data_IF_586439221312
#
_entry.id   IF_586439221312
#
_cell.length_a   1.000
_cell.length_b   1.000
_cell.length_c   1.000
_cell.angle_alpha   90.00
_cell.angle_beta   90.00
_cell.angle_gamma   90.00
#
_symmetry.space_group_name_H-M   'P 1'
#
loop_
_entity.id
_entity.type
_entity.pdbx_description
1 polymer ?
#
# COMPACT_ATOMS: atom_id res chain seq x y z
N UNK A 1 -28.74 110.91 -155.23
CA UNK A 1 -28.89 109.64 -154.81
C UNK A 1 -27.56 108.84 -154.05
N UNK A 2 -26.64 109.27 -154.64
CA UNK A 2 -25.58 108.76 -153.84
C UNK A 2 -25.25 108.69 -152.27
N UNK A 3 -25.54 109.98 -151.86
CA UNK A 3 -24.96 110.27 -150.89
C UNK A 3 -25.94 109.64 -149.71
N UNK A 4 -27.56 109.20 -149.91
CA UNK A 4 -28.25 108.43 -149.23
C UNK A 4 -28.01 106.96 -149.26
N UNK A 5 -27.66 106.43 -150.22
CA UNK A 5 -26.99 104.84 -150.61
C UNK A 5 -25.54 104.67 -149.86
N UNK A 6 -24.94 106.04 -149.45
CA UNK A 6 -23.61 105.73 -148.43
C UNK A 6 -24.18 105.70 -147.23
N UNK A 7 -25.36 106.66 -146.68
CA UNK A 7 -25.32 106.61 -145.51
C UNK A 7 -26.20 105.50 -144.51
N UNK A 8 -26.78 104.87 -145.54
CA UNK A 8 -27.59 103.44 -145.45
C UNK A 8 -26.50 102.25 -145.65
N UNK A 9 -25.40 102.48 -146.02
CA UNK A 9 -24.20 101.25 -146.75
C UNK A 9 -23.61 101.23 -145.18
N UNK A 10 -23.12 102.74 -144.57
CA UNK A 10 -22.23 103.14 -143.48
C UNK A 10 -23.35 102.45 -142.20
N UNK A 11 -24.68 102.74 -142.01
CA UNK A 11 -25.75 101.79 -141.02
C UNK A 11 -25.63 101.02 -141.18
N UNK A 12 -25.87 100.48 -142.09
CA UNK A 12 -25.52 98.95 -142.13
C UNK A 12 -24.33 98.34 -141.77
N UNK A 13 -23.69 98.80 -141.83
CA UNK A 13 -21.72 98.08 -141.66
C UNK A 13 -21.93 98.74 -140.06
N UNK A 14 -22.33 99.65 -139.23
CA UNK A 14 -22.73 100.52 -137.87
C UNK A 14 -23.14 99.57 -137.77
N UNK A 15 -24.49 98.88 -137.60
CA UNK A 15 -25.24 97.97 -137.07
C UNK A 15 -24.71 96.29 -136.95
N UNK A 16 -24.39 95.97 -138.09
CA UNK A 16 -23.72 94.90 -137.94
C UNK A 16 -22.15 94.73 -137.08
N UNK A 17 -21.15 95.81 -137.05
CA UNK A 17 -20.14 95.45 -136.55
C UNK A 17 -20.95 95.81 -134.95
N UNK A 18 -21.83 96.45 -134.40
CA UNK A 18 -22.13 96.75 -132.85
C UNK A 18 -22.59 94.96 -132.28
N UNK A 19 -23.52 94.96 -133.47
CA UNK A 19 -24.05 93.52 -133.85
C UNK A 19 -22.97 92.38 -133.14
N UNK A 20 -22.14 92.15 -133.30
CA UNK A 20 -21.34 91.03 -133.70
C UNK A 20 -19.78 91.82 -132.48
N UNK A 21 -20.08 92.47 -131.96
CA UNK A 21 -19.48 93.71 -130.69
C UNK A 21 -20.11 92.90 -129.51
N UNK A 22 -21.78 93.22 -129.59
CA UNK A 22 -22.41 92.90 -128.66
C UNK A 22 -22.37 91.24 -128.54
N UNK A 23 -22.18 90.28 -129.79
CA UNK A 23 -22.20 88.58 -129.65
C UNK A 23 -20.68 88.89 -128.90
N UNK A 24 -19.73 89.24 -129.74
CA UNK A 24 -18.52 89.08 -128.86
C UNK A 24 -17.90 89.32 -127.27
N UNK A 25 -19.10 90.26 -126.83
CA UNK A 25 -19.24 90.72 -125.09
C UNK A 25 -20.03 89.69 -124.73
N UNK A 26 -21.43 89.70 -125.40
CA UNK A 26 -21.87 88.29 -124.64
C UNK A 26 -20.94 86.76 -124.05
N UNK A 27 -20.33 86.41 -125.20
CA UNK A 27 -19.55 85.33 -125.13
C UNK A 27 -18.17 85.50 -124.50
N UNK A 28 -17.72 85.83 -124.44
CA UNK A 28 -16.93 86.97 -123.16
C UNK A 28 -17.39 87.04 -121.59
N UNK A 29 -18.22 87.50 -121.67
CA UNK A 29 -19.06 87.28 -120.59
C UNK A 29 -19.83 85.96 -120.15
N UNK A 30 -20.38 85.06 -120.87
CA UNK A 30 -20.93 83.89 -120.74
C UNK A 30 -19.39 82.90 -119.57
N UNK A 31 -18.53 83.09 -120.71
CA UNK A 31 -17.10 82.55 -120.72
C UNK A 31 -16.41 82.69 -119.31
N UNK A 32 -16.26 84.04 -119.05
CA UNK A 32 -15.81 84.76 -118.04
C UNK A 32 -16.66 84.20 -116.36
N UNK A 33 -18.28 84.01 -116.64
CA UNK A 33 -18.93 83.54 -115.61
C UNK A 33 -18.84 82.24 -115.59
N UNK A 34 -18.42 81.23 -116.63
CA UNK A 34 -18.50 80.29 -116.30
C UNK A 34 -17.03 79.74 -115.43
N UNK A 35 -15.59 80.58 -115.46
CA UNK A 35 -14.94 80.63 -114.94
C UNK A 35 -15.10 81.01 -113.73
N UNK A 36 -15.77 81.98 -113.46
CA UNK A 36 -16.03 82.66 -111.98
C UNK A 36 -16.98 81.63 -110.84
N UNK A 37 -17.83 81.27 -111.89
CA UNK A 37 -18.50 80.06 -110.88
C UNK A 37 -18.07 78.56 -111.17
N UNK A 38 -17.19 78.16 -111.68
CA UNK A 38 -16.48 77.28 -111.28
C UNK A 38 -15.49 77.55 -110.40
N UNK A 39 -14.85 78.96 -110.12
CA UNK A 39 -13.91 79.03 -109.57
C UNK A 39 -14.15 78.76 -107.91
N UNK A 40 -15.43 79.76 -107.97
CA UNK A 40 -16.12 79.74 -106.79
C UNK A 40 -16.88 78.85 -106.19
N UNK A 41 -17.39 77.53 -106.94
CA UNK A 41 -17.69 76.33 -106.64
C UNK A 41 -16.32 75.35 -106.18
N UNK A 42 -14.97 75.80 -106.76
CA UNK A 42 -13.97 74.96 -106.14
C UNK A 42 -13.44 75.59 -104.86
N UNK A 43 -13.52 76.99 -105.08
CA UNK A 43 -13.17 77.62 -103.81
C UNK A 43 -13.98 77.04 -102.56
N UNK A 44 -15.59 77.18 -102.25
CA UNK A 44 -16.14 76.07 -101.68
C UNK A 44 -16.39 75.03 -101.35
N UNK A 45 -15.46 74.32 -102.43
CA UNK A 45 -15.63 72.67 -102.24
C UNK A 45 -13.83 72.53 -101.23
N UNK A 46 -13.13 73.36 -101.29
CA UNK A 46 -11.82 73.19 -100.55
C UNK A 46 -12.22 73.56 -99.22
N UNK A 47 -12.69 74.79 -98.63
CA UNK A 47 -13.39 75.32 -97.76
C UNK A 47 -14.11 74.25 -97.03
N UNK A 48 -15.40 73.69 -97.47
CA UNK A 48 -15.55 72.64 -97.17
C UNK A 48 -15.32 71.16 -96.73
N UNK A 49 -14.03 70.60 -97.54
CA UNK A 49 -12.82 69.87 -97.70
C UNK A 49 -12.36 69.89 -96.21
N UNK A 50 -11.87 71.19 -96.45
CA UNK A 50 -10.67 71.28 -94.66
C UNK A 50 -11.76 71.50 -93.64
N UNK A 51 -13.03 71.62 -93.57
CA UNK A 51 -13.78 71.74 -92.28
C UNK A 51 -14.11 70.22 -92.03
N UNK A 52 -14.25 69.10 -93.06
CA UNK A 52 -14.62 67.60 -92.88
C UNK A 52 -12.94 67.66 -92.32
N UNK A 53 -12.01 68.13 -92.95
CA UNK A 53 -10.98 67.37 -92.35
C UNK A 53 -10.39 67.54 -91.15
N UNK A 54 -10.46 69.10 -90.54
CA UNK A 54 -10.71 69.36 -89.31
C UNK A 54 -11.48 68.40 -88.25
N UNK A 55 -12.77 68.31 -88.93
CA UNK A 55 -13.49 67.61 -87.71
C UNK A 55 -12.99 65.73 -87.52
N UNK A 56 -12.49 65.57 -88.55
CA UNK A 56 -12.13 64.38 -88.78
C UNK A 56 -10.60 64.11 -87.85
N UNK A 57 -9.57 65.04 -88.06
CA UNK A 57 -8.56 65.03 -87.50
C UNK A 57 -8.93 65.33 -85.86
N UNK A 58 -9.50 66.16 -85.80
CA UNK A 58 -10.13 66.18 -83.86
C UNK A 58 -10.76 64.65 -83.49
N UNK A 59 -11.55 64.15 -84.14
CA UNK A 59 -12.06 62.88 -84.58
C UNK A 59 -11.30 61.61 -83.48
N UNK A 60 -9.92 61.87 -85.01
CA UNK A 60 -9.24 60.60 -84.44
C UNK A 60 -8.09 60.62 -83.71
N UNK A 61 -7.95 61.92 -83.31
CA UNK A 61 -6.90 63.01 -82.06
C UNK A 61 -7.85 62.39 -80.74
N UNK A 62 -8.65 61.94 -80.23
CA UNK A 62 -10.11 61.72 -79.63
C UNK A 62 -9.97 60.20 -78.84
N UNK A 63 -10.45 59.68 -80.40
CA UNK A 63 -10.23 58.22 -80.64
C UNK A 63 -8.69 57.29 -79.81
N UNK A 64 -7.85 58.34 -80.63
CA UNK A 64 -6.26 57.67 -80.42
C UNK A 64 -5.79 57.89 -79.04
N UNK A 65 -6.12 59.05 -78.37
CA UNK A 65 -6.10 59.33 -76.76
C UNK A 65 -7.09 58.28 -76.21
N UNK A 66 -8.14 58.17 -76.53
CA UNK A 66 -9.59 57.56 -75.73
C UNK A 66 -9.16 55.51 -75.73
N UNK A 67 -8.21 55.57 -76.99
CA UNK A 67 -7.52 54.02 -76.98
C UNK A 67 -6.20 54.22 -75.59
N UNK A 68 -5.53 54.82 -76.24
CA UNK A 68 -4.15 55.30 -74.77
C UNK A 68 -5.05 54.88 -73.65
N UNK A 69 -5.64 55.72 -73.24
CA UNK A 69 -6.55 56.15 -71.85
C UNK A 69 -7.03 54.31 -71.50
N UNK A 70 -7.42 53.86 -72.28
CA UNK A 70 -8.17 52.50 -72.25
C UNK A 70 -7.28 51.40 -71.75
N UNK A 71 -6.30 51.22 -72.75
CA UNK A 71 -4.84 50.31 -72.22
C UNK A 71 -4.04 50.36 -71.18
N UNK A 72 -4.35 52.01 -71.23
CA UNK A 72 -3.33 52.40 -69.71
C UNK A 72 -3.76 52.07 -68.41
N UNK A 73 -5.38 52.10 -68.46
CA UNK A 73 -6.00 51.65 -67.27
C UNK A 73 -5.80 50.70 -67.24
N UNK A 74 -6.35 49.81 -68.13
CA UNK A 74 -6.37 47.93 -68.59
C UNK A 74 -5.26 47.40 -67.36
N UNK A 75 -3.64 48.26 -67.85
CA UNK A 75 -2.13 47.54 -67.46
C UNK A 75 -2.05 47.98 -65.70
N UNK A 76 -2.81 49.47 -65.56
CA UNK A 76 -2.93 50.05 -64.22
C UNK A 76 -3.61 48.91 -63.34
N UNK A 77 -4.99 47.93 -63.90
CA UNK A 77 -5.83 47.39 -62.90
C UNK A 77 -4.57 46.27 -62.68
N UNK A 78 -4.14 45.43 -63.94
CA UNK A 78 -3.37 44.39 -64.34
C UNK A 78 -2.05 44.53 -63.10
N UNK A 79 -1.71 45.60 -62.83
CA UNK A 79 -0.42 45.83 -62.18
C UNK A 79 -0.37 46.08 -60.65
N UNK A 80 -1.84 46.42 -60.66
CA UNK A 80 -2.51 46.39 -59.09
C UNK A 80 -3.02 45.16 -58.83
N UNK A 81 -3.37 44.34 -59.20
CA UNK A 81 -3.59 43.27 -59.16
C UNK A 81 -2.44 42.12 -58.56
N UNK A 82 -1.25 42.04 -59.29
CA UNK A 82 -0.18 41.72 -59.40
C UNK A 82 0.64 41.94 -58.13
N UNK A 83 0.57 43.06 -58.05
CA UNK A 83 1.30 43.93 -56.79
C UNK A 83 0.60 43.52 -55.21
N UNK A 84 -0.77 43.38 -55.41
CA UNK A 84 -1.57 42.96 -54.30
C UNK A 84 -1.47 41.48 -53.90
N UNK A 85 -1.38 40.42 -54.88
CA UNK A 85 -0.67 38.87 -54.88
C UNK A 85 0.83 38.70 -54.39
N UNK A 86 1.56 39.69 -54.85
CA UNK A 86 3.01 39.87 -54.38
C UNK A 86 2.99 40.16 -53.22
N UNK A 87 2.24 41.38 -52.86
CA UNK A 87 2.39 41.49 -51.07
C UNK A 87 1.34 40.51 -50.15
N UNK A 88 0.31 39.89 -50.64
CA UNK A 88 0.01 38.52 -50.00
C UNK A 88 1.12 37.53 -49.86
N UNK A 89 1.39 37.09 -50.80
CA UNK A 89 2.50 35.98 -51.05
C UNK A 89 3.61 36.31 -49.87
N UNK A 90 4.10 37.86 -49.95
CA UNK A 90 5.26 38.03 -49.18
C UNK A 90 4.54 38.06 -47.57
N UNK A 91 3.44 38.38 -47.12
CA UNK A 91 3.19 38.89 -45.61
C UNK A 91 3.37 37.10 -45.19
N UNK A 92 2.37 36.12 -46.62
CA UNK A 92 2.47 35.03 -46.06
C UNK A 92 3.40 34.05 -45.70
N UNK A 93 4.09 34.57 -46.44
CA UNK A 93 6.06 34.12 -46.69
C UNK A 93 6.74 33.85 -44.77
N UNK A 94 6.59 35.06 -44.30
CA UNK A 94 7.14 36.26 -43.72
C UNK A 94 6.37 35.35 -42.24
N UNK A 95 5.00 35.28 -42.15
CA UNK A 95 4.18 34.27 -41.25
C UNK A 95 4.61 33.69 -41.01
N UNK A 96 4.53 32.24 -41.96
CA UNK A 96 5.41 31.30 -42.13
C UNK A 96 6.40 30.81 -41.26
N UNK A 97 7.24 32.02 -41.94
CA UNK A 97 8.67 31.50 -41.27
C UNK A 97 8.75 32.00 -39.91
N UNK A 98 8.36 33.54 -39.21
CA UNK A 98 8.18 33.40 -37.84
C UNK A 98 7.34 32.35 -37.14
N UNK A 99 6.34 31.48 -37.41
CA UNK A 99 5.51 30.80 -36.77
C UNK A 99 6.60 29.34 -36.69
N UNK A 100 7.15 29.15 -37.94
CA UNK A 100 8.00 28.36 -37.74
C UNK A 100 9.33 28.57 -36.60
N UNK A 101 9.31 29.41 -36.53
CA UNK A 101 10.48 29.82 -35.46
C UNK A 101 10.16 29.76 -34.07
N UNK A 102 8.90 30.57 -33.87
CA UNK A 102 8.18 30.42 -32.72
C UNK A 102 7.80 28.57 -32.67
N UNK A 103 7.43 27.80 -32.93
CA UNK A 103 7.19 26.77 -32.40
C UNK A 103 8.48 25.94 -32.48
N UNK A 104 9.68 26.24 -33.02
CA UNK A 104 10.48 25.34 -32.54
C UNK A 104 11.25 26.05 -31.08
N UNK A 105 10.70 27.48 -30.90
CA UNK A 105 11.57 27.93 -29.62
C UNK A 105 10.64 27.31 -28.37
N UNK A 106 9.32 27.34 -29.11
CA UNK A 106 8.42 26.89 -27.95
C UNK A 106 8.67 25.30 -27.80
N UNK A 107 9.28 24.59 -28.56
CA UNK A 107 9.32 23.03 -28.61
C UNK A 107 10.66 22.99 -27.57
N UNK A 108 11.46 23.75 -28.13
CA UNK A 108 12.71 23.79 -27.06
C UNK A 108 12.71 24.00 -25.67
N UNK A 109 11.60 25.18 -25.27
CA UNK A 109 11.48 25.50 -24.22
C UNK A 109 10.50 24.38 -23.03
N UNK A 110 9.67 23.97 -23.77
CA UNK A 110 9.16 22.78 -23.44
C UNK A 110 9.89 21.80 -22.91
N UNK A 111 10.72 21.07 -24.31
CA UNK A 111 11.77 19.92 -23.93
C UNK A 111 12.90 20.38 -22.46
N UNK A 112 13.23 22.18 -22.72
CA UNK A 112 14.69 22.09 -21.31
C UNK A 112 13.49 21.95 -20.12
N UNK A 113 12.48 22.54 -19.96
CA UNK A 113 11.53 22.86 -18.93
C UNK A 113 11.44 21.60 -18.29
N UNK A 114 11.15 20.44 -19.14
CA UNK A 114 10.76 18.93 -18.47
C UNK A 114 12.05 18.38 -18.33
N UNK A 115 13.49 18.51 -18.61
CA UNK A 115 14.27 17.91 -18.60
C UNK A 115 15.39 19.01 -16.95
N UNK A 116 14.91 20.09 -16.89
CA UNK A 116 15.51 20.87 -15.78
C UNK A 116 14.17 20.25 -14.37
N UNK A 117 13.08 19.89 -14.59
CA UNK A 117 12.59 19.36 -13.48
C UNK A 117 12.58 17.77 -13.44
N UNK A 118 12.53 17.20 -14.22
CA UNK A 118 13.34 16.16 -13.90
C UNK A 118 14.41 15.77 -13.54
N UNK A 119 15.59 16.88 -13.80
CA UNK A 119 16.84 16.60 -13.46
C UNK A 119 16.61 16.89 -11.97
N UNK A 120 15.92 18.35 -11.45
CA UNK A 120 15.83 18.51 -10.06
C UNK A 120 14.91 17.40 -9.31
N UNK A 121 14.21 16.73 -9.54
CA UNK A 121 13.26 15.98 -9.11
C UNK A 121 14.22 14.57 -8.81
N UNK A 122 15.29 13.81 -9.82
CA UNK A 122 16.10 13.09 -9.69
C UNK A 122 16.76 13.22 -8.04
N UNK A 123 17.60 14.68 -8.08
CA UNK A 123 18.68 14.65 -7.05
C UNK A 123 18.12 15.06 -5.97
N UNK A 124 16.52 15.37 -5.90
CA UNK A 124 15.47 14.99 -4.47
C UNK A 124 15.19 14.10 -3.95
N UNK A 125 15.07 13.43 -5.17
CA UNK A 125 14.86 11.85 -4.81
C UNK A 125 16.05 11.04 -3.99
N UNK A 126 17.36 11.33 -4.73
CA UNK A 126 18.49 10.74 -4.19
C UNK A 126 18.76 11.17 -3.06
N UNK A 127 18.33 12.45 -2.53
CA UNK A 127 19.05 13.05 -1.04
C UNK A 127 17.72 12.53 0.00
N UNK A 128 16.63 12.66 -0.59
CA UNK A 128 15.38 12.13 0.52
C UNK A 128 15.67 10.63 0.67
N UNK A 129 16.31 9.86 -0.36
CA UNK A 129 16.68 7.94 -0.09
C UNK A 129 17.80 8.36 0.85
N UNK A 130 18.88 8.95 0.87
CA UNK A 130 20.11 9.12 1.57
C UNK A 130 20.00 9.52 2.83
N UNK A 131 18.77 10.98 2.96
CA UNK A 131 18.64 10.96 4.29
C UNK A 131 17.64 10.26 5.10
N UNK A 132 16.79 9.43 4.26
CA UNK A 132 15.76 7.88 5.16
C UNK A 132 17.10 7.13 5.65
N UNK A 133 18.09 6.67 5.12
CA UNK A 133 18.63 5.87 5.19
C UNK A 133 19.32 5.93 6.64
N UNK A 134 20.12 7.32 6.43
CA UNK A 134 20.81 8.11 8.10
C UNK A 134 19.90 7.79 9.26
N UNK A 135 18.70 8.41 8.53
CA UNK A 135 17.71 8.67 9.71
C UNK A 135 17.64 7.01 10.57
N UNK A 136 17.36 6.41 9.76
CA UNK A 136 16.54 4.94 9.74
C UNK A 136 17.59 3.94 10.89
N UNK A 137 19.09 4.39 10.36
CA UNK A 137 20.38 3.97 10.61
C UNK A 137 20.27 4.40 12.33
N UNK A 138 20.36 5.60 12.20
CA UNK A 138 20.22 6.55 13.46
C UNK A 138 19.58 6.01 14.75
N UNK A 139 18.14 6.01 14.35
CA UNK A 139 17.27 5.42 15.31
C UNK A 139 17.35 4.17 15.73
N UNK A 140 17.65 3.34 14.60
CA UNK A 140 18.16 2.01 15.10
C UNK A 140 19.16 1.99 16.00
N UNK A 141 20.35 2.29 15.77
CA UNK A 141 21.74 3.11 16.61
C UNK A 141 21.56 3.17 17.94
N UNK A 142 20.15 3.98 18.55
CA UNK A 142 20.00 5.03 19.34
C UNK A 142 19.23 3.58 20.36
N UNK A 143 17.77 2.61 19.56
CA UNK A 143 17.31 1.90 19.88
C UNK A 143 18.00 0.93 20.91
N UNK A 144 18.96 0.25 19.40
CA UNK A 144 19.74 -0.39 20.06
C UNK A 144 20.75 -0.29 21.14
N UNK A 145 21.49 1.18 21.69
CA UNK A 145 22.00 1.55 23.08
C UNK A 145 21.43 1.51 23.89
N UNK A 146 20.19 1.81 23.65
CA UNK A 146 18.93 1.77 25.25
C UNK A 146 18.78 0.31 25.25
N UNK A 147 18.45 -0.71 24.33
CA UNK A 147 18.40 -1.80 24.73
C UNK A 147 19.31 -2.74 25.51
N UNK A 148 20.84 -2.59 25.20
CA UNK A 148 22.12 -3.15 25.67
C UNK A 148 22.09 -2.34 27.13
N UNK A 149 22.23 -1.12 27.19
CA UNK A 149 22.48 -0.75 28.10
C UNK A 149 20.95 -1.71 29.21
N UNK A 150 20.31 -1.60 29.44
CA UNK A 150 18.64 -2.16 30.01
C UNK A 150 19.29 -3.60 30.01
N UNK A 151 19.80 -4.28 29.12
CA UNK A 151 20.12 -6.23 29.22
C UNK A 151 21.16 -6.03 30.07
N UNK A 152 22.28 -5.07 29.60
CA UNK A 152 23.42 -5.20 30.74
C UNK A 152 22.99 -5.12 32.71
N UNK A 153 22.17 -4.24 32.64
CA UNK A 153 21.79 -3.43 34.19
C UNK A 153 20.42 -4.89 34.26
N UNK A 154 20.03 -5.11 33.67
CA UNK A 154 18.96 -6.24 34.40
C UNK A 154 19.66 -7.64 34.38
N UNK A 155 21.04 -7.94 33.54
CA UNK A 155 21.50 -8.99 34.19
C UNK A 155 22.60 -9.03 34.99
N UNK A 156 23.28 -7.71 35.34
CA UNK A 156 23.69 -7.71 36.60
C UNK A 156 22.76 -7.54 37.84
N UNK A 157 22.27 -7.11 37.85
CA UNK A 157 21.00 -7.37 38.98
C UNK A 157 20.60 -8.66 39.42
N UNK A 158 20.31 -9.65 37.91
CA UNK A 158 19.86 -11.29 38.47
C UNK A 158 21.63 -11.69 38.79
N UNK A 159 22.42 -10.81 38.26
CA UNK A 159 23.77 -11.97 38.54
C UNK A 159 23.65 -11.49 40.19
N UNK A 160 24.04 -10.65 40.97
CA UNK A 160 24.07 -10.43 41.86
C UNK A 160 22.64 -10.74 42.89
N UNK A 161 21.78 -10.85 42.57
CA UNK A 161 20.26 -11.51 42.92
C UNK A 161 20.34 -13.04 43.35
N UNK A 162 21.16 -13.75 42.34
CA UNK A 162 21.20 -15.32 42.21
C UNK A 162 22.54 -15.50 43.55
N UNK A 163 23.62 -14.47 43.45
CA UNK A 163 24.46 -15.13 44.15
C UNK A 163 24.34 -14.37 45.70
N UNK A 164 23.47 -13.44 46.29
CA UNK A 164 22.53 -12.83 47.36
C UNK A 164 21.96 -14.26 47.79
N UNK A 165 20.70 -14.46 46.57
CA UNK A 165 20.44 -16.05 46.89
C UNK A 165 20.69 -17.31 47.52
N UNK A 166 22.04 -17.69 46.42
CA UNK A 166 22.97 -18.76 46.89
C UNK A 166 23.52 -18.45 48.74
N UNK A 167 24.23 -17.51 48.28
CA UNK A 167 25.09 -16.57 49.89
C UNK A 167 23.73 -16.95 50.72
N UNK A 168 22.55 -16.46 51.32
CA UNK A 168 21.89 -16.95 52.30
C UNK A 168 21.36 -17.96 52.71
N UNK A 169 20.87 -19.27 51.37
CA UNK A 169 21.40 -20.28 51.59
C UNK A 169 22.43 -21.46 52.52
N UNK A 170 23.26 -20.43 51.94
CA UNK A 170 24.21 -21.42 52.51
C UNK A 170 24.28 -21.28 54.43
N UNK A 171 24.57 -19.71 54.37
CA UNK A 171 24.10 -19.11 55.50
C UNK A 171 23.11 -19.77 56.22
N UNK A 172 21.79 -19.75 55.91
CA UNK A 172 21.39 -20.90 56.74
C UNK A 172 21.53 -21.91 57.10
N UNK A 173 21.80 -22.91 56.18
CA UNK A 173 22.23 -24.21 55.98
C UNK A 173 23.45 -24.21 57.66
N UNK A 174 24.48 -23.06 57.44
CA UNK A 174 25.47 -23.52 58.18
C UNK A 174 24.83 -23.00 59.26
N UNK A 175 23.83 -21.79 59.80
CA UNK A 175 23.52 -21.67 60.99
C UNK A 175 23.02 -23.14 61.42
N UNK A 176 22.07 -23.69 60.85
CA UNK A 176 21.64 -25.03 60.85
C UNK A 176 22.87 -26.56 61.47
N UNK A 177 23.33 -26.44 60.78
CA UNK A 177 24.60 -27.13 61.37
C UNK A 177 25.06 -26.45 62.56
N UNK A 178 25.36 -25.32 62.59
CA UNK A 178 25.73 -24.64 64.08
C UNK A 178 25.26 -25.12 65.19
N UNK A 179 23.74 -24.73 64.58
CA UNK A 179 22.88 -24.76 66.47
C UNK A 179 22.60 -26.71 66.72
N UNK A 180 22.72 -27.59 65.47
CA UNK A 180 22.59 -29.08 65.76
C UNK A 180 24.22 -29.55 66.30
N UNK A 181 25.38 -28.98 66.07
CA UNK A 181 26.96 -29.04 66.26
C UNK A 181 26.63 -28.50 68.32
N UNK A 182 26.33 -27.32 68.30
CA UNK A 182 26.16 -26.68 69.90
C UNK A 182 25.23 -28.12 70.45
N UNK A 183 23.84 -27.92 70.27
CA UNK A 183 23.09 -29.33 70.65
C UNK A 183 23.69 -30.64 70.90
N UNK A 184 24.18 -31.45 70.24
CA UNK A 184 25.31 -32.23 70.41
C UNK A 184 26.33 -32.29 71.17
N UNK A 185 27.00 -30.90 71.41
CA UNK A 185 28.23 -31.11 72.40
C UNK A 185 27.62 -30.36 73.56
N UNK A 186 26.49 -29.70 73.84
CA UNK A 186 25.76 -29.88 74.85
C UNK A 186 25.28 -31.09 75.84
N UNK A 187 24.64 -32.02 75.12
CA UNK A 187 24.45 -33.51 74.87
C UNK A 187 25.04 -34.02 75.76
N UNK A 188 26.39 -33.72 74.89
CA UNK A 188 27.59 -34.81 75.19
C UNK A 188 28.47 -34.29 76.65
N UNK A 189 28.25 -32.82 77.15
CA UNK A 189 28.91 -32.63 78.18
C UNK A 189 27.46 -32.70 79.14
N UNK A 190 26.51 -32.38 79.02
CA UNK A 190 25.60 -33.16 80.20
C UNK A 190 25.69 -34.66 79.86
N UNK A 191 25.90 -36.07 78.83
CA UNK A 191 26.02 -36.78 79.11
C UNK A 191 27.40 -37.33 79.74
N UNK A 192 28.20 -36.71 79.59
CA UNK A 192 29.50 -36.49 80.43
C UNK A 192 29.51 -36.45 82.04
N UNK A 193 28.82 -35.39 82.04
CA UNK A 193 28.47 -34.83 83.84
C UNK A 193 27.35 -36.35 84.28
N UNK A 194 26.38 -36.36 83.62
CA UNK A 194 25.06 -37.65 83.70
C UNK A 194 26.03 -39.17 83.95
N UNK A 195 27.14 -39.53 83.08
CA UNK A 195 27.78 -40.54 83.16
C UNK A 195 28.86 -40.43 84.63
N UNK A 196 29.59 -39.69 84.80
CA UNK A 196 30.46 -39.07 86.33
C UNK A 196 29.26 -39.12 87.44
N UNK A 197 28.24 -38.84 87.52
CA UNK A 197 27.74 -38.76 88.27
C UNK A 197 27.03 -40.03 88.48
N UNK A 198 26.45 -40.95 87.22
CA UNK A 198 25.91 -42.26 87.49
C UNK A 198 27.19 -43.44 87.65
N UNK A 199 28.54 -43.00 87.51
CA UNK A 199 29.39 -43.56 88.22
C UNK A 199 29.44 -43.10 89.76
N UNK A 200 29.15 -42.20 90.32
CA UNK A 200 28.84 -41.99 91.86
C UNK A 200 27.83 -42.59 92.66
N UNK A 201 26.72 -42.75 91.10
CA UNK A 201 25.02 -43.20 91.71
C UNK A 201 25.15 -44.70 91.68
N UNK A 202 25.85 -45.43 91.25
CA UNK A 202 26.00 -46.96 90.45
C UNK A 202 27.17 -46.96 91.56
N UNK A 203 28.07 -46.49 92.58
CA UNK A 203 28.61 -46.76 93.58
C UNK A 203 27.80 -46.50 94.38
N UNK A 204 27.04 -45.52 94.43
CA UNK A 204 25.48 -45.66 95.48
C UNK A 204 24.67 -46.81 95.39
N UNK A 205 24.16 -47.18 94.54
CA UNK A 205 23.04 -48.45 93.64
C UNK A 205 23.81 -49.18 93.62
N UNK A 206 25.24 -49.69 93.58
CA UNK A 206 25.95 -50.87 93.95
C UNK A 206 25.54 -51.32 95.37
N UNK A 207 25.45 -50.04 96.48
CA UNK A 207 25.22 -50.05 97.87
C UNK A 207 23.72 -50.36 98.03
N UNK A 208 22.53 -50.40 97.54
CA UNK A 208 21.49 -50.29 96.72
C UNK A 208 20.76 -51.57 96.31
N UNK A 209 21.97 -52.40 95.28
CA UNK A 209 21.61 -53.39 94.64
C UNK A 209 21.58 -54.71 94.99
N UNK A 210 22.36 -54.32 96.31
CA UNK A 210 22.71 -55.51 97.50
C UNK A 210 21.20 -55.74 98.13
N UNK A 211 20.07 -54.60 97.60
CA UNK A 211 19.28 -54.70 98.24
C UNK A 211 17.78 -55.16 97.62
N UNK A 212 17.65 -54.43 96.34
CA UNK A 212 16.53 -54.63 95.63
C UNK A 212 16.61 -55.86 94.39
N UNK A 213 16.82 -57.05 94.98
CA UNK A 213 16.23 -57.94 93.96
C UNK A 213 15.02 -58.76 94.65
N UNK A 214 14.31 -58.18 95.04
CA UNK A 214 12.80 -58.83 95.12
C UNK A 214 12.33 -57.42 94.45
N UNK A 215 11.09 -57.76 93.64
CA UNK A 215 10.40 -57.73 93.24
C UNK A 215 10.26 -56.87 91.40
N UNK A 216 9.41 -57.73 90.50
CA UNK A 216 8.73 -57.80 89.25
C UNK A 216 8.17 -56.31 89.25
N UNK A 217 8.39 -56.11 87.72
CA UNK A 217 8.25 -56.50 86.39
C UNK A 217 7.01 -55.55 85.43
N UNK A 218 7.57 -55.98 83.98
CA UNK A 218 6.66 -55.04 83.12
C UNK A 218 6.00 -54.14 82.81
N UNK A 219 5.50 -53.40 81.71
CA UNK A 219 5.49 -53.71 80.53
C UNK A 219 5.29 -52.52 79.54
N UNK A 220 5.61 -52.23 78.47
CA UNK A 220 4.98 -51.59 77.01
C UNK A 220 3.74 -50.56 77.13
N UNK A 221 3.37 -49.79 75.89
CA UNK A 221 3.95 -49.49 74.73
C UNK A 221 4.12 -47.98 74.18
N UNK A 222 4.40 -47.77 73.05
CA UNK A 222 4.05 -48.14 71.59
C UNK A 222 3.16 -47.13 71.17
N UNK A 223 3.28 -46.11 70.09
CA UNK A 223 2.81 -45.60 68.97
C UNK A 223 3.64 -45.22 67.93
N UNK A 224 3.71 -45.62 66.81
CA UNK A 224 2.80 -45.52 65.59
C UNK A 224 2.98 -43.95 64.73
N UNK A 225 4.13 -44.39 63.81
CA UNK A 225 4.15 -43.32 62.60
C UNK A 225 2.81 -43.37 61.65
N UNK A 226 2.32 -42.07 61.66
CA UNK A 226 0.85 -41.97 60.89
C UNK A 226 1.71 -41.00 59.55
N UNK A 227 2.37 -41.71 58.45
CA UNK A 227 2.57 -41.16 57.04
C UNK A 227 2.15 -41.97 55.92
N UNK A 228 0.97 -42.51 55.78
CA UNK A 228 0.81 -42.37 54.64
C UNK A 228 -0.50 -42.49 54.38
N UNK A 229 -0.94 -41.28 53.95
CA UNK A 229 -2.40 -40.77 52.99
C UNK A 229 -2.15 -39.36 52.44
N UNK A 230 -1.52 -39.78 50.63
CA UNK A 230 -2.02 -38.83 50.12
C UNK A 230 -1.43 -39.30 48.63
N UNK A 231 -2.47 -40.42 47.88
CA UNK A 231 -2.67 -40.37 46.68
C UNK A 231 -3.68 -41.29 46.57
N UNK A 232 -5.11 -40.42 47.05
CA UNK A 232 -6.14 -41.17 46.22
C UNK A 232 -7.48 -39.85 45.09
N UNK A 233 -8.16 -40.26 44.74
CA UNK A 233 -8.69 -39.56 43.80
C UNK A 233 -10.16 -38.75 44.29
N UNK A 234 -9.81 -38.12 45.14
CA UNK A 234 -10.87 -37.76 45.84
C UNK A 234 -10.31 -36.53 47.05
N UNK A 235 -9.27 -35.94 46.72
CA UNK A 235 -8.60 -34.73 47.61
C UNK A 235 -8.91 -33.80 47.11
N UNK A 236 -9.16 -32.66 47.96
CA UNK A 236 -9.45 -31.28 47.81
C UNK A 236 -8.75 -30.53 47.17
N UNK A 237 -7.36 -30.81 47.19
CA UNK A 237 -5.98 -30.70 46.96
C UNK A 237 -6.44 -30.03 45.13
N UNK A 238 -7.35 -31.11 44.13
CA UNK A 238 -7.44 -30.46 42.60
C UNK A 238 -8.92 -29.42 42.77
N UNK A 239 -9.89 -29.11 43.85
CA UNK A 239 -10.48 -28.35 44.20
C UNK A 239 -9.62 -26.71 44.28
N UNK A 240 -8.53 -26.94 45.14
CA UNK A 240 -8.11 -25.75 45.81
C UNK A 240 -7.31 -25.59 44.53
N UNK A 241 -6.67 -26.08 43.62
CA UNK A 241 -6.18 -25.69 42.85
C UNK A 241 -6.52 -24.93 42.06
N UNK A 242 -7.94 -25.47 41.34
CA UNK A 242 -9.24 -24.97 40.81
C UNK A 242 -9.50 -23.18 41.09
N UNK A 243 -9.52 -23.51 42.26
CA UNK A 243 -10.19 -22.64 43.30
C UNK A 243 -9.29 -20.86 43.11
N UNK A 244 -7.68 -21.63 43.19
CA UNK A 244 -6.87 -20.60 43.12
C UNK A 244 -5.98 -19.93 41.78
N UNK A 245 -6.79 -21.10 40.78
CA UNK A 245 -6.85 -20.49 39.24
C UNK A 245 -8.15 -19.60 39.01
N UNK A 246 -9.28 -19.18 39.45
CA UNK A 246 -10.38 -18.71 39.15
C UNK A 246 -9.89 -17.28 40.35
N UNK A 247 -9.38 -17.73 41.18
CA UNK A 247 -9.10 -15.92 42.74
C UNK A 247 -7.53 -15.37 41.99
N UNK A 248 -6.90 -15.99 40.67
CA UNK A 248 -5.69 -15.15 40.20
C UNK A 248 -6.10 -13.52 40.10
N UNK A 249 -5.55 -13.06 41.23
CA UNK A 249 -5.84 -11.16 41.00
C UNK A 249 -4.21 -10.56 39.81
N UNK A 250 -3.26 -11.76 39.69
CA UNK A 250 -2.46 -11.00 38.69
C UNK A 250 -2.07 -12.20 37.67
N UNK A 251 -1.77 -11.69 36.92
CA UNK A 251 -0.92 -12.47 35.59
C UNK A 251 -0.18 -13.00 35.87
N UNK A 252 1.00 -12.41 36.43
CA UNK A 252 2.17 -13.93 37.42
C UNK A 252 1.85 -14.64 37.85
N UNK A 253 0.50 -15.01 38.45
CA UNK A 253 0.13 -15.88 38.86
C UNK A 253 -0.47 -16.87 38.61
N UNK A 254 -1.40 -16.34 37.67
CA UNK A 254 -1.98 -16.99 36.42
C UNK A 254 -1.09 -17.80 35.46
N UNK A 255 -0.16 -17.04 34.97
CA UNK A 255 0.96 -17.73 34.44
C UNK A 255 1.63 -18.98 34.78
N UNK A 256 1.97 -18.96 36.18
CA UNK A 256 2.50 -19.98 36.92
C UNK A 256 1.55 -20.74 37.34
N UNK A 257 0.20 -20.65 38.02
CA UNK A 257 -0.60 -21.73 37.88
C UNK A 257 -1.14 -22.72 35.99
N UNK A 258 -0.98 -21.94 35.03
CA UNK A 258 -1.16 -22.94 33.93
C UNK A 258 -0.35 -23.79 33.41
N UNK A 259 1.41 -22.61 34.00
CA UNK A 259 2.77 -23.97 33.63
C UNK A 259 2.32 -25.25 34.30
N UNK A 260 2.25 -25.12 35.78
CA UNK A 260 1.80 -26.16 36.34
C UNK A 260 1.20 -27.24 35.72
N UNK A 261 -0.24 -26.29 35.40
CA UNK A 261 -1.24 -27.26 34.79
C UNK A 261 -0.66 -27.91 33.58
N UNK A 262 0.30 -27.34 32.60
CA UNK A 262 0.50 -27.49 31.36
C UNK A 262 1.38 -29.19 31.56
N UNK A 263 2.10 -29.05 32.48
CA UNK A 263 3.10 -29.89 32.48
C UNK A 263 2.03 -31.02 33.47
N UNK A 264 1.30 -30.69 34.14
CA UNK A 264 0.29 -32.08 34.71
C UNK A 264 -0.16 -32.46 33.65
N UNK A 265 -1.11 -31.82 32.81
CA UNK A 265 -1.58 -32.73 31.80
C UNK A 265 -0.79 -33.36 30.57
N UNK A 266 0.32 -33.03 30.57
CA UNK A 266 1.05 -33.79 29.63
C UNK A 266 1.52 -34.97 30.63
N UNK A 267 1.67 -34.92 31.82
CA UNK A 267 2.24 -35.99 32.82
C UNK A 267 0.76 -37.18 32.65
N UNK A 268 -0.02 -36.77 33.21
CA UNK A 268 -1.24 -38.17 33.10
C UNK A 268 -2.32 -38.08 32.43
N UNK A 269 -2.96 -38.52 32.20
CA UNK A 269 -3.84 -38.83 31.26
C UNK A 269 -5.53 -38.71 32.47
N UNK A 270 -5.41 -39.98 33.44
CA UNK A 270 -6.19 -39.85 34.35
C UNK A 270 -6.33 -38.40 35.26
N UNK A 271 -5.33 -37.63 35.50
CA UNK A 271 -5.46 -36.01 36.00
C UNK A 271 -6.55 -35.28 34.72
N UNK A 272 -5.87 -35.41 33.81
CA UNK A 272 -6.96 -34.60 32.15
C UNK A 272 -9.07 -34.54 32.46
N UNK A 273 -9.24 -35.97 33.17
CA UNK A 273 -10.37 -36.46 33.34
C UNK A 273 -10.70 -35.76 34.57
N UNK A 274 -9.92 -35.71 35.92
CA UNK A 274 -10.16 -35.21 36.76
C UNK A 274 -10.74 -33.40 36.85
N UNK A 275 -9.80 -32.88 36.06
CA UNK A 275 -9.45 -31.52 35.95
C UNK A 275 -10.57 -30.96 34.87
N UNK A 276 -11.48 -32.03 33.80
CA UNK A 276 -11.88 -31.94 32.74
C UNK A 276 -13.61 -31.95 33.55
N UNK A 277 -13.86 -32.87 34.61
CA UNK A 277 -14.77 -32.77 35.32
C UNK A 277 -15.31 -31.96 36.23
N UNK A 278 -13.75 -31.00 36.66
CA UNK A 278 -14.06 -29.88 37.32
C UNK A 278 -13.99 -28.34 36.66
N UNK A 279 -14.52 -28.62 35.20
CA UNK A 279 -15.00 -27.40 34.60
C UNK A 279 -13.69 -26.36 33.83
N UNK A 280 -12.11 -27.58 33.97
CA UNK A 280 -11.18 -26.26 33.41
C UNK A 280 -11.16 -25.92 32.22
N UNK A 281 -11.74 -26.79 31.31
CA UNK A 281 -11.98 -26.16 29.98
C UNK A 281 -12.60 -24.86 29.88
N UNK A 282 -13.52 -24.21 30.88
CA UNK A 282 -14.39 -23.36 30.58
C UNK A 282 -13.74 -22.30 31.33
N UNK A 283 -12.73 -22.42 32.64
CA UNK A 283 -11.87 -21.63 32.54
C UNK A 283 -10.29 -21.36 31.92
N UNK A 284 -10.56 -21.84 31.09
CA UNK A 284 -8.91 -21.83 30.39
C UNK A 284 -9.84 -20.72 29.00
N UNK A 285 -11.02 -21.34 28.37
CA UNK A 285 -11.47 -20.70 27.49
C UNK A 285 -11.90 -19.03 27.71
N UNK A 286 -12.58 -18.81 29.21
CA UNK A 286 -12.67 -17.66 29.89
C UNK A 286 -11.72 -16.83 30.17
N UNK A 287 -10.36 -17.75 30.35
CA UNK A 287 -8.79 -16.94 30.25
C UNK A 287 -8.54 -16.18 29.04
N UNK A 288 -8.56 -16.83 28.01
CA UNK A 288 -8.58 -17.02 26.22
C UNK A 288 -8.98 -15.45 26.15
N UNK A 289 -10.82 -15.11 26.25
CA UNK A 289 -11.76 -14.35 26.02
C UNK A 289 -11.21 -13.20 26.72
N UNK A 290 -10.30 -13.16 28.15
CA UNK A 290 -10.26 -11.95 28.61
C UNK A 290 -9.01 -11.12 28.34
N UNK A 291 -8.56 -11.57 26.96
CA UNK A 291 -6.97 -11.26 25.94
C UNK A 291 -7.06 -10.05 26.12
N UNK A 292 -6.21 -8.61 26.48
CA UNK A 292 -5.84 -7.50 26.12
C UNK A 292 -4.58 -6.97 25.88
N UNK A 293 -4.20 -8.29 25.06
CA UNK A 293 -3.34 -8.68 23.85
C UNK A 293 -1.70 -7.92 24.21
N UNK A 294 -1.60 -7.72 26.01
CA UNK A 294 0.20 -7.47 26.15
C UNK A 294 0.99 -8.80 26.07
N UNK A 295 2.38 -8.64 26.12
CA UNK A 295 3.13 -10.11 26.06
C UNK A 295 2.93 -10.84 27.15
N UNK A 296 2.45 -10.33 28.46
CA UNK A 296 2.22 -11.52 29.04
C UNK A 296 1.40 -11.92 29.04
N UNK A 297 -0.06 -11.89 28.78
CA UNK A 297 -1.04 -12.08 28.21
C UNK A 297 -1.27 -12.94 27.17
N UNK A 298 -0.47 -12.66 25.76
CA UNK A 298 -0.03 -13.85 24.73
C UNK A 298 0.75 -14.88 25.45
N UNK A 299 1.33 -14.97 26.38
CA UNK A 299 2.08 -16.40 27.14
C UNK A 299 0.92 -16.62 28.24
N UNK A 300 0.40 -16.46 28.69
CA UNK A 300 -1.41 -16.87 29.19
C UNK A 300 -1.78 -17.90 28.15
N UNK A 301 -2.46 -17.41 26.82
CA UNK A 301 -3.02 -17.60 25.93
C UNK A 301 -2.29 -18.69 25.65
N UNK A 302 -0.93 -18.67 25.24
CA UNK A 302 0.10 -20.09 25.12
C UNK A 302 -0.02 -21.47 25.57
N UNK A 303 0.13 -20.69 26.67
CA UNK A 303 -0.22 -21.94 27.98
C UNK A 303 -1.66 -22.55 28.12
N UNK A 304 -2.79 -21.44 27.78
CA UNK A 304 -4.09 -22.08 27.73
C UNK A 304 -4.22 -22.93 26.68
N UNK A 305 -3.93 -22.28 25.33
CA UNK A 305 -3.88 -23.28 23.91
C UNK A 305 -3.34 -24.55 23.96
N UNK A 306 -1.97 -24.50 24.69
CA UNK A 306 -1.44 -25.48 24.90
C UNK A 306 -2.31 -26.89 25.45
N UNK A 307 -2.52 -26.41 27.25
CA UNK A 307 -3.70 -27.46 27.96
C UNK A 307 -4.63 -28.02 26.74
N UNK A 308 -4.99 -27.15 25.88
CA UNK A 308 -6.60 -27.56 25.49
C UNK A 308 -6.07 -28.29 23.97
N UNK A 309 -5.18 -27.86 23.76
CA UNK A 309 -4.26 -29.26 22.59
C UNK A 309 -4.07 -30.66 22.69
N UNK A 310 -3.90 -30.74 24.40
CA UNK A 310 -3.35 -31.36 25.27
C UNK A 310 -4.80 -32.60 25.77
N UNK A 311 -5.53 -31.71 25.57
CA UNK A 311 -6.96 -31.93 26.49
C UNK A 311 -8.31 -32.26 25.49
N UNK A 312 -7.76 -31.55 24.15
CA UNK A 312 -8.53 -32.21 22.62
C UNK A 312 -7.73 -33.66 21.92
N UNK A 313 -6.81 -33.93 22.49
CA UNK A 313 -5.97 -35.12 21.62
C UNK A 313 -6.42 -36.77 21.91
N UNK A 314 -6.80 -36.29 23.42
CA UNK A 314 -6.90 -37.37 24.15
C UNK A 314 -8.81 -37.64 24.29
N UNK A 315 -9.38 -38.96 23.38
CA UNK A 315 -10.31 -38.99 23.27
C UNK A 315 -11.55 -39.21 24.10
N UNK A 316 -11.72 -39.13 25.57
CA UNK A 316 -12.35 -39.43 26.26
C UNK A 316 -12.28 -37.65 27.10
N UNK A 317 -11.45 -36.85 27.08
CA UNK A 317 -11.62 -35.27 27.58
C UNK A 317 -11.79 -34.76 26.00
N UNK A 318 -11.58 -34.86 25.19
CA UNK A 318 -12.12 -34.30 23.81
C UNK A 318 -13.94 -33.32 23.60
N UNK A 319 -14.54 -34.43 24.40
CA UNK A 319 -16.08 -34.11 24.62
C UNK A 319 -15.92 -32.57 25.58
N UNK A 320 -15.12 -32.38 26.88
CA UNK A 320 -15.16 -31.59 27.57
C UNK A 320 -14.43 -30.14 26.61
N UNK A 321 -13.84 -30.37 25.77
CA UNK A 321 -13.03 -29.40 25.39
C UNK A 321 -14.47 -28.82 23.92
N UNK A 322 -15.10 -29.56 23.51
CA UNK A 322 -15.77 -29.27 22.39
C UNK A 322 -16.91 -27.68 22.87
N UNK A 323 -16.43 -27.15 23.00
CA UNK A 323 -17.51 -25.61 23.19
C UNK A 323 -17.41 -24.51 22.26
N UNK A 324 -18.90 -24.92 21.59
CA UNK A 324 -19.28 -23.78 20.31
C UNK A 324 -19.16 -22.42 20.19
N UNK A 325 -19.51 -21.89 21.73
CA UNK A 325 -19.80 -20.91 22.34
C UNK A 325 -18.14 -19.83 22.53
N UNK A 326 -16.93 -20.68 22.50
CA UNK A 326 -15.95 -20.28 22.28
C UNK A 326 -15.17 -19.71 21.26
N UNK A 327 -15.66 -20.30 19.96
CA UNK A 327 -15.04 -20.30 18.54
C UNK A 327 -15.18 -18.61 18.11
N UNK A 328 -15.89 -17.76 18.62
CA UNK A 328 -15.73 -16.16 18.30
C UNK A 328 -14.30 -16.03 19.08
N UNK A 329 -14.11 -16.52 20.57
CA UNK A 329 -12.63 -16.13 20.99
C UNK A 329 -11.71 -16.46 20.86
N UNK A 330 -11.21 -17.73 20.35
CA UNK A 330 -10.25 -18.18 19.96
C UNK A 330 -9.96 -17.44 18.27
N UNK A 331 -11.12 -17.26 17.28
CA UNK A 331 -10.60 -16.67 16.13
C UNK A 331 -10.43 -15.40 16.64
N UNK A 332 -11.18 -14.39 17.54
CA UNK A 332 -10.23 -13.00 18.12
C UNK A 332 -8.90 -13.28 18.55
N UNK A 333 -8.50 -14.30 19.03
CA UNK A 333 -6.97 -15.37 19.80
C UNK A 333 -6.12 -15.02 18.46
N UNK A 334 -6.87 -15.30 17.16
CA UNK A 334 -6.27 -15.91 16.13
C UNK A 334 -5.68 -14.83 15.25
N UNK A 335 -6.36 -13.25 15.06
CA UNK A 335 -6.11 -12.63 14.60
C UNK A 335 -5.29 -11.61 15.54
N UNK A 336 -5.70 -11.15 16.57
CA UNK A 336 -4.50 -10.77 17.58
C UNK A 336 -3.22 -11.01 17.68
N UNK A 337 -3.18 -12.74 17.23
CA UNK A 337 -1.66 -13.08 17.70
C UNK A 337 -0.92 -13.30 16.09
N UNK A 338 -1.52 -12.51 15.18
CA UNK A 338 -1.16 -12.73 14.05
C UNK A 338 0.82 -12.10 14.20
N UNK A 339 1.27 -11.22 15.29
CA UNK A 339 2.67 -10.99 15.17
C UNK A 339 3.51 -11.91 16.21
N UNK A 340 2.75 -12.54 16.86
CA UNK A 340 3.43 -13.72 17.58
C UNK A 340 2.93 -14.73 17.35
N UNK A 341 4.38 -15.66 16.35
CA UNK A 341 4.40 -16.63 15.62
C UNK A 341 3.82 -17.86 16.48
N UNK A 342 4.31 -18.11 17.67
CA UNK A 342 3.90 -19.14 18.70
C UNK A 342 2.03 -19.65 18.97
N UNK A 343 2.36 -18.29 19.76
CA UNK A 343 0.66 -17.68 20.28
C UNK A 343 -0.27 -18.34 18.84
N UNK A 344 -0.26 -18.13 17.60
CA UNK A 344 -0.86 -18.32 16.21
C UNK A 344 -0.72 -19.91 16.21
N UNK A 345 0.18 -20.03 15.90
CA UNK A 345 0.48 -21.54 15.49
C UNK A 345 -0.87 -22.74 16.43
N UNK A 346 -0.54 -22.30 17.87
CA UNK A 346 -0.88 -23.33 18.90
C UNK A 346 -2.52 -22.77 18.76
N UNK A 347 -2.72 -21.53 18.63
CA UNK A 347 -3.98 -21.25 18.98
C UNK A 347 -5.07 -21.84 17.16
N UNK A 348 -4.11 -21.72 16.08
CA UNK A 348 -4.39 -22.16 14.53
C UNK A 348 -4.75 -23.65 14.72
N UNK A 349 -3.93 -24.92 15.55
CA UNK A 349 -4.05 -25.85 15.85
C UNK A 349 -4.94 -26.14 16.83
N UNK A 350 -5.05 -25.92 17.57
CA UNK A 350 -6.27 -25.99 18.66
C UNK A 350 -7.62 -25.87 17.22
N UNK A 351 -8.15 -24.20 17.05
CA UNK A 351 -8.84 -24.20 15.89
C UNK A 351 -9.24 -25.48 15.29
N UNK A 352 -7.86 -25.70 14.29
CA UNK A 352 -7.78 -26.89 12.90
C UNK A 352 -8.54 -28.54 13.86
N UNK A 353 -8.05 -28.37 14.81
CA UNK A 353 -8.75 -30.07 15.80
C UNK A 353 -9.28 -30.24 16.70
N UNK A 354 -10.44 -29.08 17.00
CA UNK A 354 -12.11 -28.45 16.89
C UNK A 354 -12.85 -28.82 15.71
N UNK A 355 -11.93 -27.92 14.32
CA UNK A 355 -13.02 -28.70 13.43
C UNK A 355 -13.28 -29.22 12.58
N UNK A 356 -12.21 -30.27 13.78
CA UNK A 356 -12.19 -31.76 12.92
C UNK A 356 -14.28 -32.18 12.98
N UNK A 357 -14.45 -31.69 14.44
CA UNK A 357 -16.20 -32.32 14.34
C UNK A 357 -17.04 -31.35 14.16
N UNK A 358 -17.91 -32.07 12.86
CA UNK A 358 -18.60 -31.31 12.20
C UNK A 358 -19.54 -30.49 12.37
N UNK A 359 -19.92 -30.73 14.00
CA UNK A 359 -20.65 -29.68 14.47
C UNK A 359 -20.01 -28.67 15.10
N UNK A 360 -18.74 -28.20 15.39
CA UNK A 360 -17.94 -27.14 15.77
C UNK A 360 -17.61 -26.51 14.10
N UNK A 361 -17.13 -27.31 13.29
CA UNK A 361 -17.00 -26.59 11.79
C UNK A 361 -18.15 -26.26 11.36
N UNK A 362 -19.66 -26.34 11.71
CA UNK A 362 -21.08 -25.67 11.26
C UNK A 362 -20.71 -24.49 11.80
N UNK A 363 -20.66 -24.67 13.02
CA UNK A 363 -20.48 -23.03 14.14
C UNK A 363 -20.00 -22.32 13.92
N UNK A 364 -18.74 -22.18 12.63
CA UNK A 364 -17.77 -21.52 12.87
C UNK A 364 -18.03 -20.27 11.48
N UNK A 365 -18.61 -21.65 10.87
CA UNK A 365 -19.53 -21.48 9.22
C UNK A 365 -20.45 -20.60 9.60
N UNK A 366 -21.42 -20.68 10.38
CA UNK A 366 -22.52 -20.48 10.36
C UNK A 366 -22.29 -18.29 10.96
N UNK A 367 -21.74 -18.25 11.99
CA UNK A 367 -21.04 -17.49 12.57
C UNK A 367 -20.52 -16.16 11.64
N UNK A 368 -21.42 -14.76 11.43
CA UNK A 368 -20.69 -14.01 10.28
C UNK A 368 -19.59 -13.15 10.77
N UNK A 369 -19.52 -13.09 12.15
CA UNK A 369 -18.26 -12.17 12.40
C UNK A 369 -17.16 -13.16 12.03
N UNK A 370 -17.25 -14.02 12.95
CA UNK A 370 -15.97 -15.32 12.45
C UNK A 370 -15.27 -15.03 10.63
N UNK A 371 -16.65 -15.88 10.08
CA UNK A 371 -16.21 -15.43 8.44
C UNK A 371 -15.68 -14.61 7.87
N UNK A 372 -15.99 -12.81 8.86
CA UNK A 372 -15.27 -11.82 8.42
C UNK A 372 -13.97 -11.84 8.57
N UNK A 373 -13.65 -11.76 10.25
CA UNK A 373 -11.88 -12.54 10.78
C UNK A 373 -11.70 -13.25 9.74
N UNK A 374 -12.40 -14.56 10.16
CA UNK A 374 -11.07 -15.46 8.55
C UNK A 374 -10.64 -14.58 7.06
N UNK A 375 -11.57 -14.12 6.83
CA UNK A 375 -11.28 -13.36 5.24
C UNK A 375 -10.24 -12.76 5.88
N UNK A 376 -10.27 -11.52 6.90
CA UNK A 376 -9.31 -11.07 6.64
C UNK A 376 -7.90 -11.28 7.39
N UNK A 377 -8.22 -12.64 8.20
CA UNK A 377 -6.89 -13.47 8.03
C UNK A 377 -5.75 -13.68 6.77
N UNK A 378 -7.34 -14.31 6.08
CA UNK A 378 -6.93 -14.85 4.52
C UNK A 378 -6.09 -14.07 3.90
N UNK A 379 -6.57 -12.49 3.61
CA UNK A 379 -5.94 -11.32 3.10
C UNK A 379 -4.61 -11.21 3.11
N UNK A 380 -4.68 -11.29 4.79
CA UNK A 380 -2.96 -10.51 5.46
C UNK A 380 -2.13 -12.00 5.46
N UNK A 381 -2.39 -13.04 5.55
CA UNK A 381 -1.62 -14.29 5.51
C UNK A 381 -1.09 -14.98 3.82
N UNK A 382 -2.16 -14.92 3.48
CA UNK A 382 -2.21 -15.63 1.98
C UNK A 382 -2.15 -15.23 0.92
N UNK A 383 -1.03 -14.14 0.72
CA UNK A 383 -0.78 -13.70 -0.88
C UNK A 383 -0.81 -13.87 -1.81
N UNK A 384 -0.96 -14.08 -3.03
CA UNK A 384 -1.14 -14.52 -4.43
C UNK A 384 0.37 -15.81 -4.52
N UNK A 385 1.37 -15.09 -4.37
CA UNK A 385 2.82 -15.76 -4.48
C UNK A 385 2.36 -17.15 -3.32
N UNK A 386 2.43 -17.12 -2.45
CA UNK A 386 2.34 -17.99 -0.62
C UNK A 386 1.12 -19.32 -1.71
N UNK A 387 -0.33 -18.87 -2.18
CA UNK A 387 -1.31 -19.55 -2.54
C UNK A 387 -0.12 -20.21 -3.66
N UNK A 388 0.26 -19.39 -4.60
CA UNK A 388 0.79 -20.49 -5.90
C UNK A 388 2.08 -21.12 -5.48
N UNK A 389 2.53 -21.16 -4.07
CA UNK A 389 3.58 -21.89 -3.61
C UNK A 389 3.32 -23.01 -2.91
N UNK A 390 1.84 -23.07 -2.22
CA UNK A 390 1.05 -24.02 -1.60
C UNK A 390 0.50 -25.09 -2.92
N UNK A 391 0.05 -24.60 -3.75
CA UNK A 391 -0.44 -25.34 -4.62
C UNK A 391 0.85 -26.19 -5.99
N UNK A 392 1.44 -25.87 -5.15
CA UNK A 392 3.16 -27.19 -5.93
C UNK A 392 3.16 -27.85 -4.84
N UNK A 393 2.92 -27.80 -4.15
CA UNK A 393 3.59 -28.93 -2.87
C UNK A 393 2.25 -30.30 -3.08
N UNK A 394 2.67 -30.79 -3.72
CA UNK A 394 2.13 -32.58 -3.69
C UNK A 394 2.00 -33.21 -2.34
N UNK A 395 0.93 -33.32 -1.56
CA UNK A 395 0.48 -34.13 -0.12
C UNK A 395 0.81 -32.95 1.29
N UNK A 396 0.12 -31.70 0.53
CA UNK A 396 -0.28 -30.87 1.91
C UNK A 396 -1.03 -31.44 3.28
N UNK A 397 -1.65 -33.00 3.12
CA UNK A 397 -1.74 -33.62 4.23
C UNK A 397 -1.31 -33.85 5.19
N UNK A 398 0.10 -34.23 4.75
CA UNK A 398 1.16 -34.74 5.60
C UNK A 398 1.81 -33.80 6.66
N UNK A 399 1.39 -32.30 6.46
CA UNK A 399 2.08 -31.27 7.18
C UNK A 399 0.93 -31.45 7.98
N UNK A 400 -0.31 -31.74 8.57
CA UNK A 400 -0.97 -31.29 9.18
C UNK A 400 -0.44 -32.06 10.47
N UNK A 401 -1.05 -31.43 11.77
CA UNK A 401 -0.83 -32.19 13.01
C UNK A 401 -1.55 -33.15 13.40
N UNK A 402 -0.81 -34.28 14.04
CA UNK A 402 -1.61 -35.62 14.77
C UNK A 402 -2.88 -34.92 15.42
N UNK A 403 -3.73 -35.90 14.89
CA UNK A 403 -5.22 -36.08 15.83
C UNK A 403 -4.80 -37.04 17.27
N UNK A 404 -3.96 -37.94 16.91
CA UNK A 404 -3.46 -38.55 18.42
C UNK A 404 -2.75 -37.93 19.70
N UNK A 405 -3.03 -38.41 20.95
CA UNK A 405 -1.74 -38.03 22.05
C UNK A 405 -0.57 -38.38 21.62
N UNK A 406 0.56 -37.22 22.28
CA UNK A 406 1.83 -37.54 21.41
C UNK A 406 2.51 -38.34 21.90
N UNK A 407 2.20 -39.49 22.52
CA UNK A 407 3.34 -40.36 23.00
C UNK A 407 2.92 -41.62 22.48
N UNK A 408 3.48 -41.66 21.30
CA UNK A 408 3.56 -42.93 20.39
C UNK A 408 3.90 -42.31 18.57
N UNK A 409 3.91 -41.19 18.35
CA UNK A 409 3.57 -40.56 16.92
C UNK A 409 4.99 -39.77 16.46
N UNK A 410 6.12 -40.48 16.06
CA UNK A 410 7.44 -39.52 15.48
C UNK A 410 6.81 -39.01 13.85
N UNK A 411 5.92 -39.22 13.17
CA UNK A 411 5.55 -39.16 11.93
C UNK A 411 5.49 -38.04 11.40
N UNK A 412 4.06 -37.24 12.79
CA UNK A 412 3.58 -35.60 12.14
C UNK A 412 3.75 -35.14 13.28
N UNK A 413 3.69 -33.32 12.74
CA UNK A 413 3.86 -32.17 13.91
C UNK A 413 3.12 -32.35 14.63
N UNK A 414 3.21 -32.09 16.25
CA UNK A 414 2.84 -31.71 17.04
C UNK A 414 1.36 -30.54 17.23
N UNK A 415 2.18 -29.61 16.38
CA UNK A 415 1.82 -28.19 15.86
C UNK A 415 1.41 -27.87 14.12
N UNK A 416 0.87 -26.79 13.78
CA UNK A 416 1.41 -26.53 12.31
C UNK A 416 2.76 -25.60 12.68
N UNK A 417 3.49 -26.07 11.42
CA UNK A 417 5.08 -25.51 11.38
C UNK A 417 5.28 -24.07 10.83
N UNK A 418 3.77 -23.42 9.88
CA UNK A 418 4.09 -22.33 8.87
C UNK A 418 2.47 -22.15 9.30
N UNK A 419 2.35 -20.16 9.15
CA UNK A 419 1.18 -19.61 9.67
C UNK A 419 0.35 -19.76 8.19
N UNK A 420 0.88 -19.94 7.25
CA UNK A 420 0.35 -20.08 5.85
C UNK A 420 -0.59 -21.38 5.56
N UNK A 421 0.25 -22.33 5.67
CA UNK A 421 -0.18 -23.83 5.97
C UNK A 421 -1.47 -23.88 7.21
N UNK A 422 -1.32 -23.25 8.31
CA UNK A 422 -2.42 -23.49 9.54
C UNK A 422 -3.72 -22.93 8.91
N UNK A 423 -3.63 -21.41 8.38
CA UNK A 423 -4.64 -20.62 7.79
C UNK A 423 -5.26 -21.38 6.70
N UNK A 424 -4.78 -21.75 5.78
CA UNK A 424 -5.01 -22.89 4.35
C UNK A 424 -5.65 -23.98 5.27
N UNK A 425 -5.34 -24.85 5.70
CA UNK A 425 -5.76 -25.70 6.24
C UNK A 425 -7.17 -25.07 7.57
N UNK A 426 -7.53 -24.46 7.96
CA UNK A 426 -8.37 -23.89 8.64
C UNK A 426 -9.54 -23.27 7.55
N UNK A 427 -9.42 -22.77 6.54
CA UNK A 427 -10.03 -22.10 5.64
C UNK A 427 -10.65 -23.35 4.70
N UNK A 428 -10.19 -24.70 4.73
CA UNK A 428 -10.49 -25.51 3.51
C UNK A 428 -11.33 -25.81 4.96
N UNK A 429 -11.31 -26.70 5.79
CA UNK A 429 -12.74 -27.20 6.82
C UNK A 429 -13.94 -26.29 6.72
N UNK A 430 -13.47 -24.56 6.68
CA UNK A 430 -14.94 -23.84 6.34
C UNK A 430 -15.62 -23.83 5.85
N UNK A 431 -14.99 -24.06 4.34
CA UNK A 431 -15.40 -24.07 3.07
C UNK A 431 -16.62 -25.19 2.69
N UNK A 432 -16.15 -26.39 3.20
CA UNK A 432 -16.61 -28.01 3.33
C UNK A 432 -18.06 -28.35 4.40
#
# INVERSE_FOLDING_TARGET
MRCATIRIQNWWRNVTVAREERRRYLRLRKSAVLVQTHWRRRALARVDRQRYLTKKRACVTLQSWWRMVRTRNEYQRCKTYVLRMQRRWRVKKAARATRREYQLTRAAVVVQTRWRALTARKRFVASRQAAIVIQSYYRMRIATRRYKTIKYAALIIQIYWRAYVAGRRERLRYLSLRQAAITIQRRYRRKRIEREERCRRQDEVALIATKIRDECGEAIPGDQDVTTKLALPGSDYWQEMISVLRSCNSVGMLLTCLNSLDTITILSPTVCVILCELNLANDIYNTIAQNNRSLPWMKVCLRACSILITLTKYSYTRKYVLKKEYALALVKLLITSLKDKEVFLHCATLIWLLSQDEDYSKALAMCPQINWLMKNIQQKVLKETVVARLQKLKDLEKLYPSCEPDRNNVQKPRLFTDISFAVAAIVKITRT
#
